data_IF_241169564242
#
_entry.id   IF_241169564242
#
_cell.length_a   1.000
_cell.length_b   1.000
_cell.length_c   1.000
_cell.angle_alpha   90.00
_cell.angle_beta   90.00
_cell.angle_gamma   90.00
#
_symmetry.space_group_name_H-M   'P 1'
#
loop_
_entity.id
_entity.type
_entity.pdbx_description
1 polymer ?
#
# COMPACT_ATOMS: atom_id res chain seq x y z
N UNK A 1 3.85 11.75 -32.99
CA UNK A 1 3.60 12.57 -32.19
C UNK A 1 3.77 11.11 -30.95
N UNK A 2 4.66 11.09 -30.05
CA UNK A 2 4.48 10.50 -29.10
C UNK A 2 4.72 10.40 -27.33
N UNK A 3 3.44 10.04 -27.22
CA UNK A 3 3.39 10.42 -25.60
C UNK A 3 3.33 9.58 -24.67
N UNK A 4 3.83 10.02 -23.31
CA UNK A 4 4.33 8.86 -21.90
C UNK A 4 2.97 8.36 -21.60
N UNK A 5 2.80 6.78 -21.55
CA UNK A 5 1.56 6.16 -21.02
C UNK A 5 1.66 5.85 -19.36
N UNK A 6 0.93 6.54 -18.53
CA UNK A 6 0.95 5.90 -17.36
C UNK A 6 -0.51 4.59 -17.09
N UNK A 7 -0.05 4.31 -15.99
CA UNK A 7 -1.18 3.47 -15.43
C UNK A 7 -1.50 3.66 -13.46
N UNK A 8 -2.82 3.79 -13.60
CA UNK A 8 -3.07 4.34 -12.16
C UNK A 8 -3.58 2.64 -11.70
N UNK A 9 -3.12 2.39 -10.71
CA UNK A 9 -3.96 1.54 -9.40
C UNK A 9 -4.84 2.12 -8.67
N UNK A 10 -5.93 1.67 -7.86
CA UNK A 10 -6.69 1.91 -6.70
C UNK A 10 -6.24 0.28 -5.84
N UNK A 11 -5.84 0.90 -4.77
CA UNK A 11 -5.31 -0.29 -3.33
C UNK A 11 -5.94 0.12 -2.58
N UNK A 12 -6.85 -0.61 -2.07
CA UNK A 12 -7.44 -0.53 -0.89
C UNK A 12 -6.83 -1.70 0.68
N UNK A 13 -6.78 -0.90 1.67
CA UNK A 13 -6.14 -1.54 2.41
C UNK A 13 -7.16 -2.17 3.44
N UNK A 14 -6.68 -3.43 3.69
CA UNK A 14 -7.53 -4.33 4.83
C UNK A 14 -7.16 -4.99 6.09
N UNK A 15 -8.40 -4.58 6.83
CA UNK A 15 -7.02 -5.17 8.37
C UNK A 15 -8.13 -6.19 9.36
N UNK A 16 -7.63 -7.38 8.16
CA UNK A 16 -8.31 -9.14 9.20
C UNK A 16 -7.72 -9.02 10.67
N UNK A 17 -6.82 -8.58 10.86
CA UNK A 17 -6.60 -9.26 12.80
C UNK A 17 -7.27 -8.18 13.37
N UNK A 18 -7.99 -7.46 13.18
CA UNK A 18 -8.90 -6.62 14.53
C UNK A 18 -10.13 -7.64 14.48
N UNK A 19 -10.84 -8.15 13.33
CA UNK A 19 -11.22 -9.32 13.66
C UNK A 19 -11.35 -9.84 15.17
N UNK A 20 -9.91 -10.80 14.82
CA UNK A 20 -9.86 -11.24 15.86
C UNK A 20 -9.70 -11.08 17.64
N UNK A 21 -9.26 -9.76 17.51
CA UNK A 21 -9.48 -9.18 19.05
C UNK A 21 -10.73 -8.51 19.75
N UNK A 22 -11.65 -8.79 18.70
CA UNK A 22 -13.29 -8.09 19.03
C UNK A 22 -14.18 -9.40 19.81
N UNK A 23 -13.18 -10.23 20.50
CA UNK A 23 -13.74 -11.20 21.96
C UNK A 23 -15.36 -10.85 21.93
N UNK A 24 -15.63 -9.58 22.09
CA UNK A 24 -16.91 -8.83 23.17
C UNK A 24 -17.49 -7.66 22.82
N UNK A 25 -17.23 -6.98 21.90
CA UNK A 25 -17.83 -5.82 21.86
C UNK A 25 -18.53 -5.59 20.39
N UNK A 26 -20.17 -6.01 20.88
CA UNK A 26 -21.37 -5.31 19.60
C UNK A 26 -21.01 -6.46 18.11
N UNK A 27 -21.63 -6.83 17.86
CA UNK A 27 -21.67 -7.88 16.76
C UNK A 27 -21.64 -6.62 15.41
N UNK A 28 -20.98 -6.22 15.14
CA UNK A 28 -20.84 -5.23 13.77
C UNK A 28 -20.69 -6.13 12.54
N UNK A 29 -21.57 -5.86 11.15
CA UNK A 29 -20.75 -6.54 10.61
C UNK A 29 -19.30 -7.06 9.72
N UNK A 30 -19.02 -7.89 9.34
CA UNK A 30 -17.48 -7.90 9.23
C UNK A 30 -17.08 -7.40 8.12
N UNK A 31 -17.66 -6.69 7.28
CA UNK A 31 -17.53 -5.72 6.28
C UNK A 31 -17.20 -4.55 7.05
N UNK A 32 -17.87 -4.06 7.63
CA UNK A 32 -17.74 -3.02 8.28
C UNK A 32 -16.06 -2.92 8.88
N UNK A 33 -15.98 -4.53 9.96
CA UNK A 33 -14.60 -4.58 10.85
C UNK A 33 -13.26 -4.55 9.69
N UNK A 34 -13.49 -5.09 8.20
CA UNK A 34 -12.40 -5.21 7.37
C UNK A 34 -12.14 -3.77 6.95
N UNK A 35 -12.88 -2.94 6.78
CA UNK A 35 -13.05 -1.82 6.23
C UNK A 35 -12.61 -0.52 7.46
N UNK A 36 -12.04 -1.29 8.14
CA UNK A 36 -11.37 0.38 9.01
C UNK A 36 -10.38 0.71 9.01
N UNK A 37 -10.77 2.03 9.17
CA UNK A 37 -9.83 3.63 8.58
C UNK A 37 -8.58 3.39 9.32
N UNK A 38 -7.28 3.85 8.48
CA UNK A 38 -5.87 3.56 8.65
C UNK A 38 -5.79 4.67 10.11
N UNK A 39 -4.99 4.21 10.45
CA UNK A 39 -4.38 4.77 11.85
C UNK A 39 -4.05 6.41 11.00
N UNK A 40 -4.17 7.58 11.62
CA UNK A 40 -3.54 8.61 10.97
C UNK A 40 -1.99 9.12 11.01
N UNK A 41 -1.29 8.37 11.45
CA UNK A 41 0.19 7.80 11.29
C UNK A 41 0.41 7.34 9.86
N UNK A 42 -0.10 7.05 8.98
CA UNK A 42 -0.15 6.88 7.27
C UNK A 42 0.11 8.06 6.16
N UNK A 43 1.47 8.51 6.13
CA UNK A 43 1.64 9.37 5.13
C UNK A 43 1.88 9.01 4.36
N UNK A 44 1.63 9.68 2.61
CA UNK A 44 2.01 9.68 1.40
C UNK A 44 3.40 9.25 1.37
N UNK A 45 4.39 10.20 1.70
CA UNK A 45 5.70 9.83 1.90
C UNK A 45 6.15 8.05 2.48
N UNK A 46 5.51 8.27 3.72
CA UNK A 46 6.26 6.79 4.46
C UNK A 46 5.81 5.96 3.34
N UNK A 47 4.10 5.89 2.61
CA UNK A 47 3.70 4.65 1.68
C UNK A 47 4.43 4.44 0.40
N UNK A 48 4.95 5.59 0.19
CA UNK A 48 5.89 4.98 -1.16
C UNK A 48 6.73 5.09 -1.17
N UNK A 49 7.75 4.97 -0.21
CA UNK A 49 9.08 4.33 0.41
C UNK A 49 8.62 3.22 1.06
N UNK A 50 8.10 2.56 1.48
CA UNK A 50 7.65 1.58 1.78
C UNK A 50 7.38 0.36 0.80
N UNK A 51 7.09 1.30 -0.32
CA UNK A 51 6.23 0.40 -2.28
C UNK A 51 7.76 0.24 -2.52
N UNK A 52 8.43 1.10 -2.88
CA UNK A 52 9.79 0.91 -2.93
C UNK A 52 11.00 0.41 -2.55
N UNK A 53 10.56 0.34 -1.01
CA UNK A 53 12.30 -0.54 -0.14
C UNK A 53 11.24 -1.90 -0.78
N UNK A 54 9.64 -2.19 -0.59
CA UNK A 54 9.35 -3.71 -1.00
C UNK A 54 9.84 -4.17 -2.50
N UNK A 55 9.54 -3.18 -3.47
CA UNK A 55 10.27 -3.22 -5.12
C UNK A 55 11.28 -3.63 -4.85
N UNK A 56 12.12 -3.27 -3.80
CA UNK A 56 13.57 -2.91 -4.06
C UNK A 56 14.18 -4.83 -3.68
N UNK A 57 13.03 -5.44 -2.58
CA UNK A 57 13.68 -6.60 -1.72
C UNK A 57 12.87 -7.31 -3.07
N UNK A 58 12.17 -7.31 -3.41
CA UNK A 58 11.52 -8.06 -4.59
C UNK A 58 12.41 -8.56 -5.71
N UNK A 59 12.72 -7.43 -6.30
CA UNK A 59 13.26 -7.13 -7.66
C UNK A 59 14.33 -6.58 -7.74
N UNK A 60 14.86 -6.23 -6.92
CA UNK A 60 16.43 -5.58 -6.59
C UNK A 60 16.76 -4.18 -6.91
N UNK A 61 17.99 -4.25 -7.36
CA UNK A 61 17.84 -2.46 -7.86
C UNK A 61 17.75 -2.13 -9.55
N UNK A 62 17.48 -3.41 -10.16
CA UNK A 62 16.79 -3.17 -11.24
C UNK A 62 15.06 -3.09 -11.73
N UNK A 63 14.55 -3.41 -10.39
CA UNK A 63 12.75 -3.26 -10.10
C UNK A 63 12.98 -1.55 -9.57
N UNK A 64 13.94 -1.43 -8.72
CA UNK A 64 13.94 -0.23 -8.04
C UNK A 64 14.04 1.10 -8.67
N UNK A 65 15.10 0.64 -9.87
CA UNK A 65 15.72 1.78 -10.95
C UNK A 65 14.48 1.65 -11.95
N UNK A 66 13.81 1.03 -12.69
CA UNK A 66 13.08 0.80 -13.65
C UNK A 66 11.75 1.81 -12.73
N UNK A 67 11.17 1.52 -12.26
CA UNK A 67 10.29 2.48 -11.13
C UNK A 67 10.16 3.52 -10.58
N UNK A 68 11.54 4.27 -10.16
CA UNK A 68 12.01 5.23 -9.66
C UNK A 68 11.60 6.34 -10.12
N UNK A 69 11.44 6.67 -11.00
CA UNK A 69 10.98 7.93 -11.86
C UNK A 69 9.41 8.07 -11.90
N UNK A 70 8.64 6.84 -12.15
CA UNK A 70 7.58 6.39 -12.50
C UNK A 70 6.53 6.53 -11.65
N UNK A 71 6.90 6.25 -10.27
CA UNK A 71 6.25 5.80 -9.06
C UNK A 71 5.82 6.86 -8.39
N UNK A 72 4.19 7.12 -7.71
CA UNK A 72 3.63 8.42 -7.47
C UNK A 72 2.22 8.16 -6.71
N UNK A 73 2.34 8.65 -5.02
CA UNK A 73 0.80 8.69 -4.71
C UNK A 73 0.24 9.54 -4.98
N UNK A 74 -1.00 9.64 -5.76
CA UNK A 74 -1.51 10.61 -6.02
C UNK A 74 -2.85 11.06 -5.03
N UNK A 75 -3.92 10.16 -4.23
CA UNK A 75 -4.37 10.44 -3.47
C UNK A 75 -4.35 9.11 -2.65
N UNK A 76 -4.51 9.62 -0.64
CA UNK A 76 -4.32 8.85 0.01
C UNK A 76 -5.24 9.14 0.69
N UNK A 77 -6.40 8.23 1.33
CA UNK A 77 -7.19 8.60 2.72
C UNK A 77 -7.09 7.85 3.38
N UNK A 78 -7.01 8.59 4.76
CA UNK A 78 -6.60 7.61 5.82
C UNK A 78 -8.21 7.11 6.22
N UNK A 79 -9.28 8.31 6.19
CA UNK A 79 -10.65 7.83 6.20
C UNK A 79 -11.31 6.49 5.52
N UNK A 80 -10.69 6.01 5.02
CA UNK A 80 -11.25 5.05 3.72
C UNK A 80 -10.26 4.27 3.29
N UNK A 81 -8.71 4.31 3.68
CA UNK A 81 -8.04 3.45 3.69
C UNK A 81 -7.60 2.97 2.43
N UNK A 82 -7.75 3.95 1.37
CA UNK A 82 -7.76 3.84 -0.08
C UNK A 82 -6.84 4.63 -0.33
N UNK A 83 -5.62 4.31 -1.46
CA UNK A 83 -4.78 5.32 -1.96
C UNK A 83 -4.54 5.12 -3.33
N UNK A 84 -4.24 5.81 -4.46
CA UNK A 84 -4.18 6.23 -6.19
C UNK A 84 -2.66 6.14 -6.31
N UNK A 85 -2.07 5.17 -6.43
CA UNK A 85 -0.87 4.86 -7.43
C UNK A 85 -0.84 5.40 -9.11
N UNK A 86 0.04 6.14 -9.52
CA UNK A 86 0.54 6.23 -10.77
C UNK A 86 1.94 5.60 -11.20
N UNK A 87 2.00 5.24 -12.52
CA UNK A 87 3.26 4.19 -12.91
C UNK A 87 3.43 4.07 -13.79
N UNK A 88 4.27 4.79 -14.66
CA UNK A 88 4.87 3.88 -16.12
C UNK A 88 4.21 2.32 -16.60
N UNK A 89 3.42 2.76 -17.78
CA UNK A 89 3.06 1.47 -18.42
C UNK A 89 3.86 0.50 -18.61
N UNK A 90 5.14 0.54 -19.00
CA UNK A 90 6.21 -0.68 -18.84
C UNK A 90 6.23 -1.02 -17.73
N UNK A 91 6.17 -0.82 -16.58
CA UNK A 91 6.87 -1.38 -15.43
C UNK A 91 5.53 -1.17 -14.10
N UNK A 92 4.77 -1.42 -14.42
CA UNK A 92 2.93 -1.35 -13.56
C UNK A 92 2.98 -2.55 -12.86
N UNK A 93 3.65 -3.37 -13.89
CA UNK A 93 3.38 -5.05 -13.36
C UNK A 93 4.55 -5.41 -11.71
N UNK A 94 5.81 -4.77 -11.88
CA UNK A 94 6.42 -4.93 -10.63
C UNK A 94 6.20 -4.44 -9.74
N UNK A 95 5.41 -3.45 -9.28
CA UNK A 95 4.61 -2.50 -8.76
C UNK A 95 3.29 -2.93 -7.87
N UNK A 96 2.74 -3.97 -8.71
CA UNK A 96 1.35 -4.65 -8.48
C UNK A 96 2.30 -6.05 -7.81
N UNK A 97 2.84 -6.54 -8.06
CA UNK A 97 3.26 -8.02 -7.68
C UNK A 97 3.80 -7.63 -6.13
N UNK A 98 4.61 -6.08 -5.98
CA UNK A 98 5.29 -5.54 -4.94
C UNK A 98 4.10 -5.50 -3.94
N UNK A 99 3.33 -4.63 -4.44
CA UNK A 99 1.56 -4.62 -3.63
C UNK A 99 0.91 -6.07 -2.86
N UNK A 100 1.08 -6.77 -4.12
CA UNK A 100 0.33 -8.03 -3.82
C UNK A 100 1.32 -8.99 -2.45
N UNK A 101 2.60 -8.65 -2.58
CA UNK A 101 3.19 -9.71 -1.54
C UNK A 101 3.90 -8.62 -0.27
N UNK A 102 3.05 -7.33 -0.20
CA UNK A 102 3.45 -6.25 1.14
C UNK A 102 2.40 -6.41 2.27
N UNK A 103 3.26 -7.22 2.70
CA UNK A 103 2.31 -7.63 4.42
C UNK A 103 2.15 -6.35 5.67
N UNK A 104 3.18 -5.46 5.46
CA UNK A 104 3.35 -4.60 6.34
C UNK A 104 3.02 -3.33 6.10
N UNK A 105 2.91 -2.52 6.85
CA UNK A 105 2.63 -0.90 5.93
C UNK A 105 3.52 0.26 6.74
N UNK A 106 4.52 0.61 6.64
CA UNK A 106 5.87 1.72 7.07
C UNK A 106 4.43 2.90 7.84
N UNK A 107 4.39 2.27 9.35
CA UNK A 107 3.28 2.89 10.07
C UNK A 107 4.69 2.99 11.44
N UNK A 108 4.73 4.31 11.76
CA UNK A 108 5.99 4.82 12.71
C UNK A 108 5.91 4.07 14.10
N UNK A 109 4.64 3.35 14.47
CA UNK A 109 4.35 2.64 15.37
C UNK A 109 3.37 1.28 15.43
N UNK A 110 3.45 1.08 14.57
CA UNK A 110 3.03 -0.63 13.81
C UNK A 110 3.97 -1.65 14.72
N UNK A 111 3.31 -2.78 15.24
CA UNK A 111 3.98 -3.70 15.50
C UNK A 111 5.08 -4.25 14.76
N UNK A 112 6.00 -3.82 15.79
CA UNK A 112 7.75 -4.38 15.03
C UNK A 112 7.88 -5.71 14.84
N UNK A 113 8.07 -6.58 13.52
CA UNK A 113 8.34 -7.29 13.15
C UNK A 113 9.31 -7.87 14.25
N UNK A 114 8.78 -8.80 14.91
CA UNK A 114 9.54 -9.33 16.38
C UNK A 114 10.31 -10.77 15.49
N UNK A 115 11.47 -10.57 15.09
CA UNK A 115 12.37 -11.53 14.44
C UNK A 115 13.00 -12.18 15.76
#
# INVERSE_FOLDING_TARGET
MVRIKNRYLLVNILYPELEKNTGSKEKLPDVVVFNQPTVDALTSRALLRGIQLEVTNLFGDYGSGAVADSIAVKYLSSATSTFILRVSRAHYRIVWAALSLMNSLPIKNGPQRLG
#
